data_IF_170183219451
#
_entry.id   IF_170183219451
#
_cell.length_a   1.000
_cell.length_b   1.000
_cell.length_c   1.000
_cell.angle_alpha   90.00
_cell.angle_beta   90.00
_cell.angle_gamma   90.00
#
_symmetry.space_group_name_H-M   'P 1'
#
loop_
_entity.id
_entity.type
_entity.pdbx_description
1 polymer ?
#
# COMPACT_ATOMS: atom_id res chain seq x y z
N UNK A 1 30.52 5.98 -16.61
CA UNK A 1 30.13 7.11 -16.68
C UNK A 1 29.10 7.21 -15.33
N UNK A 2 29.33 8.64 -14.82
CA UNK A 2 28.12 8.39 -13.86
C UNK A 2 26.58 8.30 -14.07
N UNK A 3 26.07 7.59 -13.00
CA UNK A 3 24.80 7.27 -13.51
C UNK A 3 24.01 8.35 -13.22
N UNK A 4 23.18 8.46 -14.06
CA UNK A 4 22.18 9.59 -14.27
C UNK A 4 21.24 8.93 -13.37
N UNK A 5 20.72 10.07 -12.29
CA UNK A 5 19.52 10.21 -11.21
C UNK A 5 18.79 9.54 -11.74
N UNK A 6 18.34 8.85 -13.11
CA UNK A 6 17.32 7.97 -13.60
C UNK A 6 17.58 7.01 -13.35
N UNK A 7 18.68 6.97 -13.43
CA UNK A 7 18.98 5.02 -13.24
C UNK A 7 18.89 4.50 -11.76
N UNK A 8 18.73 5.44 -10.56
CA UNK A 8 18.62 5.02 -9.29
C UNK A 8 17.40 4.88 -8.75
N UNK A 9 17.32 3.20 -8.07
CA UNK A 9 16.44 3.26 -7.43
C UNK A 9 16.29 3.84 -5.80
N UNK A 10 15.07 4.71 -5.96
CA UNK A 10 14.42 5.42 -4.70
C UNK A 10 13.71 4.64 -3.62
N UNK A 11 13.89 4.41 -2.73
CA UNK A 11 13.07 3.78 -1.68
C UNK A 11 12.43 4.71 -0.60
N UNK A 12 11.15 4.54 -0.43
CA UNK A 12 10.36 6.08 0.25
C UNK A 12 9.77 5.55 1.14
N UNK A 13 10.11 5.16 2.39
CA UNK A 13 8.82 4.76 3.80
C UNK A 13 7.63 5.85 3.80
N UNK A 14 6.71 6.28 3.92
CA UNK A 14 5.39 6.89 4.19
C UNK A 14 4.74 6.53 5.67
N UNK A 15 4.97 5.16 6.07
CA UNK A 15 5.21 5.07 7.56
C UNK A 15 6.20 3.90 7.90
N UNK A 16 6.23 3.38 8.98
CA UNK A 16 6.52 2.00 9.36
C UNK A 16 8.07 2.07 9.82
N UNK A 17 8.75 3.50 9.24
CA UNK A 17 10.14 3.60 9.68
C UNK A 17 10.33 4.76 10.89
N UNK A 18 10.86 4.38 11.78
CA UNK A 18 11.35 4.94 13.45
C UNK A 18 9.80 4.56 14.13
N UNK A 19 8.80 3.97 13.56
CA UNK A 19 7.32 3.30 14.22
C UNK A 19 7.30 2.48 14.65
N UNK A 20 5.83 1.91 15.22
CA UNK A 20 5.14 0.72 15.09
C UNK A 20 4.48 0.76 14.32
N UNK A 21 3.75 0.10 13.25
CA UNK A 21 2.97 -0.14 12.48
C UNK A 21 2.69 0.90 11.23
N UNK A 22 1.75 1.35 10.76
CA UNK A 22 1.49 2.28 9.08
C UNK A 22 2.61 2.14 8.41
N UNK A 23 2.37 0.37 7.97
CA UNK A 23 3.73 0.28 7.09
C UNK A 23 3.77 0.80 5.84
N UNK A 24 4.06 1.36 5.19
CA UNK A 24 4.06 1.91 3.91
C UNK A 24 5.29 2.12 2.98
N UNK A 25 5.80 1.68 2.20
CA UNK A 25 7.12 1.89 1.46
C UNK A 25 6.70 1.93 0.01
N UNK A 26 7.35 2.97 -0.46
CA UNK A 26 7.48 2.92 -2.13
C UNK A 26 8.57 2.30 -2.34
N UNK A 27 8.69 2.24 -3.55
CA UNK A 27 10.18 1.73 -4.63
C UNK A 27 9.51 2.26 -6.07
N UNK A 28 10.63 3.15 -6.24
CA UNK A 28 10.61 4.19 -7.56
C UNK A 28 11.62 3.96 -8.11
N UNK A 29 11.44 3.57 -9.55
CA UNK A 29 12.73 3.28 -10.15
C UNK A 29 11.95 3.81 -11.92
N UNK A 30 12.90 4.81 -12.62
CA UNK A 30 12.65 5.10 -13.76
C UNK A 30 11.14 5.94 -13.89
N UNK A 31 10.77 6.37 -12.73
CA UNK A 31 9.66 6.59 -12.90
C UNK A 31 8.34 6.13 -12.73
N UNK A 32 8.13 4.19 -12.43
CA UNK A 32 7.22 3.38 -12.37
C UNK A 32 7.37 3.45 -10.28
N UNK A 33 6.38 3.56 -9.89
CA UNK A 33 6.13 2.87 -8.48
C UNK A 33 5.51 1.36 -8.24
N UNK A 34 6.32 0.71 -6.93
CA UNK A 34 5.89 0.01 -6.53
C UNK A 34 5.31 0.16 -5.15
N UNK A 35 4.24 -0.07 -4.66
CA UNK A 35 4.10 -0.05 -3.39
C UNK A 35 3.94 -1.45 -2.80
N UNK A 36 4.90 -1.20 -1.42
CA UNK A 36 4.63 -2.68 -0.80
C UNK A 36 3.90 -1.62 0.93
N UNK A 37 2.31 -2.90 1.16
CA UNK A 37 1.72 -2.74 2.20
C UNK A 37 1.12 -1.06 1.90
N UNK A 38 -0.06 -1.56 2.75
CA UNK A 38 -0.81 0.12 3.06
C UNK A 38 -1.62 -0.33 4.56
N UNK A 39 -0.91 -0.17 5.36
CA UNK A 39 -1.13 -0.30 6.65
C UNK A 39 -1.51 0.83 7.63
N UNK A 40 -2.56 0.63 8.69
CA UNK A 40 -2.92 1.63 9.85
C UNK A 40 -2.10 1.14 11.02
N UNK A 41 -2.03 2.60 12.15
CA UNK A 41 -1.61 2.37 13.77
C UNK A 41 -3.05 2.81 13.72
N UNK A 42 -3.14 1.79 15.51
CA UNK A 42 -3.90 2.37 16.25
C UNK A 42 -3.26 3.73 16.93
N UNK A 43 -3.88 4.59 17.44
CA UNK A 43 -4.00 5.89 18.46
C UNK A 43 -3.30 5.70 19.41
N UNK A 44 -2.99 6.43 20.42
CA UNK A 44 -2.00 6.89 21.44
C UNK A 44 -3.11 7.21 22.34
N UNK A 45 -2.73 7.12 23.76
CA UNK A 45 -3.79 7.35 24.80
C UNK A 45 -4.40 8.71 24.97
N UNK A 46 -3.26 9.72 24.42
CA UNK A 46 -3.85 10.97 24.44
C UNK A 46 -4.07 11.56 22.81
N UNK A 47 -4.77 10.44 22.22
CA UNK A 47 -5.61 11.12 20.83
C UNK A 47 -6.75 10.61 20.99
N UNK A 48 -7.55 11.31 21.62
CA UNK A 48 -8.81 10.81 22.12
C UNK A 48 -10.29 11.14 20.96
N UNK A 49 -11.17 10.06 20.27
CA UNK A 49 -11.73 10.48 19.08
C UNK A 49 -11.27 10.04 17.71
N UNK A 50 -9.94 9.59 17.85
CA UNK A 50 -9.21 9.14 16.85
C UNK A 50 -9.25 7.59 16.84
N UNK A 51 -9.71 6.87 15.38
CA UNK A 51 -9.69 5.73 15.37
C UNK A 51 -8.56 4.93 15.19
N UNK A 52 -7.97 5.42 13.63
CA UNK A 52 -6.94 4.90 12.89
C UNK A 52 -6.05 6.10 12.64
N UNK A 53 -4.68 5.74 12.22
CA UNK A 53 -3.30 6.89 11.73
C UNK A 53 -3.31 6.10 10.94
N UNK A 54 -3.12 6.51 9.72
CA UNK A 54 -3.00 6.30 8.01
C UNK A 54 -1.42 7.20 7.35
N UNK A 55 -0.65 5.87 6.28
CA UNK A 55 -0.11 6.79 5.73
C UNK A 55 -0.57 7.91 5.17
N UNK A 56 0.64 9.27 4.94
CA UNK A 56 0.26 10.44 4.39
C UNK A 56 0.91 9.98 2.78
N UNK A 57 -0.10 9.81 1.87
CA UNK A 57 0.22 9.74 0.44
C UNK A 57 -0.05 10.93 -0.78
N UNK A 58 0.35 12.28 0.26
CA UNK A 58 0.42 13.16 -1.09
C UNK A 58 1.38 13.51 -2.10
N UNK A 59 2.04 12.76 -2.01
CA UNK A 59 3.48 12.49 -2.90
C UNK A 59 3.33 11.58 -3.88
N UNK A 60 2.04 10.89 -4.12
CA UNK A 60 1.34 9.92 -5.19
C UNK A 60 0.45 10.90 -5.87
N UNK A 61 0.41 12.40 -5.45
CA UNK A 61 -0.69 13.12 -5.96
C UNK A 61 -0.19 13.42 -7.26
N UNK A 62 -1.54 13.05 -8.91
CA UNK A 62 -0.30 13.41 -9.95
C UNK A 62 0.48 12.33 -10.64
N UNK A 63 0.43 11.04 -9.52
CA UNK A 63 1.21 9.86 -10.18
C UNK A 63 1.02 8.59 -10.01
N UNK A 64 -0.80 8.72 -9.67
CA UNK A 64 -1.65 7.76 -10.01
C UNK A 64 -1.09 6.44 -10.90
N UNK A 65 -1.14 7.29 -11.76
CA UNK A 65 -0.82 5.89 -13.71
C UNK A 65 0.23 5.40 -13.30
N UNK A 66 1.45 6.32 -12.45
CA UNK A 66 2.77 5.25 -12.06
C UNK A 66 2.90 4.58 -11.61
N UNK A 67 2.03 4.24 -10.69
CA UNK A 67 1.44 3.36 -9.65
C UNK A 67 1.72 2.06 -10.83
N UNK A 68 2.31 0.96 -10.25
CA UNK A 68 2.39 -0.70 -11.06
C UNK A 68 1.61 -1.48 -10.46
N UNK A 69 1.65 -1.39 -8.98
CA UNK A 69 1.12 -2.29 -8.32
C UNK A 69 0.82 -2.11 -6.51
N UNK A 70 0.15 -3.16 -5.96
CA UNK A 70 0.76 -2.86 -4.70
C UNK A 70 0.55 -4.63 -4.31
N UNK A 71 1.96 -4.52 -3.50
CA UNK A 71 2.50 -6.04 -2.55
C UNK A 71 1.83 -6.01 -1.67
N UNK A 72 1.21 -6.79 -1.16
CA UNK A 72 0.77 -6.88 0.23
C UNK A 72 1.87 -8.59 1.28
N UNK A 73 2.21 -7.86 1.99
CA UNK A 73 3.64 -9.14 2.54
C UNK A 73 2.59 -10.40 3.52
N UNK A 74 1.58 -9.42 4.22
CA UNK A 74 0.89 -10.27 5.53
C UNK A 74 -0.82 -9.55 5.48
N UNK A 75 -1.39 -10.33 6.04
CA UNK A 75 -2.64 -9.96 6.81
C UNK A 75 -2.91 -8.87 7.69
N UNK A 76 -2.03 -8.91 8.73
CA UNK A 76 -2.18 -7.88 9.64
C UNK A 76 -2.58 -6.71 9.64
N UNK A 77 -3.25 -5.82 10.65
CA UNK A 77 -3.60 -4.55 10.06
C UNK A 77 -2.69 -3.41 9.91
N UNK A 78 -1.55 -3.29 10.29
CA UNK A 78 -0.42 -2.46 10.58
C UNK A 78 0.17 -3.00 8.62
N UNK A 79 -0.38 -3.81 8.25
CA UNK A 79 0.10 -3.75 6.51
C UNK A 79 -0.41 -3.81 5.65
N UNK A 80 -2.40 -4.22 5.66
CA UNK A 80 -3.69 -3.86 5.35
C UNK A 80 -4.57 -2.78 5.74
N UNK A 81 -4.02 -2.56 6.51
CA UNK A 81 -5.87 -1.78 7.47
C UNK A 81 -6.23 -0.34 6.88
N UNK A 82 -5.15 0.18 5.71
CA UNK A 82 -4.88 1.63 5.28
C UNK A 82 -5.81 1.51 3.70
N UNK A 83 -5.79 0.40 3.43
CA UNK A 83 -6.62 -0.21 2.13
C UNK A 83 -7.99 0.67 1.86
N UNK A 84 -8.89 0.87 3.21
CA UNK A 84 -10.28 1.41 2.49
C UNK A 84 -9.91 2.88 2.41
N UNK A 85 -8.99 3.23 3.27
CA UNK A 85 -8.92 4.98 3.36
C UNK A 85 -8.39 5.68 2.21
N UNK A 86 -7.42 4.89 1.80
CA UNK A 86 -6.18 5.33 0.64
C UNK A 86 -6.26 5.17 -1.19
N UNK A 87 -7.09 3.50 -1.17
CA UNK A 87 -6.88 2.36 -2.35
C UNK A 87 -8.16 4.09 -2.82
N UNK A 88 -8.95 4.37 -2.72
CA UNK A 88 -9.46 4.97 -3.91
C UNK A 88 -8.69 6.66 -4.74
N UNK A 89 -7.18 7.13 -3.71
CA UNK A 89 -6.91 7.74 -4.53
C UNK A 89 -5.50 7.63 -4.93
N UNK A 90 -5.26 6.58 -5.48
CA UNK A 90 -4.38 5.80 -6.12
C UNK A 90 -5.26 4.97 -7.36
N UNK A 91 -6.30 4.96 -7.02
CA UNK A 91 -7.05 3.79 -8.21
C UNK A 91 -6.82 4.51 -9.55
N UNK A 92 -6.63 2.95 -10.22
CA UNK A 92 -6.90 3.36 -11.79
C UNK A 92 -7.11 1.84 -12.20
N UNK A 93 -7.67 1.49 -13.38
CA UNK A 93 -7.70 -0.11 -14.60
C UNK A 93 -6.21 -0.70 -14.05
N UNK A 94 -5.60 -0.03 -14.76
CA UNK A 94 -3.80 -0.62 -14.73
C UNK A 94 -3.16 -1.42 -13.13
N UNK A 95 -3.88 -1.08 -12.24
CA UNK A 95 -3.52 -1.10 -11.10
C UNK A 95 -3.37 -2.96 -10.47
N UNK A 96 -1.98 -3.40 -10.29
CA UNK A 96 -2.04 -4.43 -10.03
C UNK A 96 -2.15 -4.55 -8.96
N UNK A 97 -2.55 -5.67 -7.82
CA UNK A 97 -2.76 -5.86 -6.44
C UNK A 97 -1.73 -6.97 -6.09
N UNK A 98 -1.31 -7.37 -5.32
CA UNK A 98 -0.85 -8.75 -5.20
C UNK A 98 -0.89 -9.08 -4.02
N UNK A 99 -1.24 -10.43 -3.57
CA UNK A 99 -1.11 -11.26 -1.74
C UNK A 99 -1.52 -12.49 -2.05
N UNK A 100 -0.89 -13.02 -0.59
CA UNK A 100 -0.52 -14.69 -0.41
C UNK A 100 -2.45 -15.05 -0.29
N UNK A 101 -2.85 -16.14 -0.44
CA UNK A 101 -4.15 -16.21 -0.27
C UNK A 101 -4.76 -15.90 1.16
N UNK A 102 -4.35 -16.11 1.94
CA UNK A 102 -4.70 -15.60 3.47
C UNK A 102 -4.68 -14.37 3.48
N UNK A 103 -3.99 -13.65 3.00
CA UNK A 103 -4.00 -12.27 3.18
C UNK A 103 -5.01 -11.49 2.22
N UNK A 104 -5.67 -12.20 1.13
CA UNK A 104 -6.39 -11.85 0.53
C UNK A 104 -7.19 -12.11 0.60
N UNK A 105 -7.93 -12.98 1.14
CA UNK A 105 -9.34 -13.32 1.92
C UNK A 105 -9.31 -12.38 3.60
N UNK A 106 -8.54 -12.15 3.71
CA UNK A 106 -8.37 -10.56 5.07
C UNK A 106 -9.01 -9.31 4.13
N UNK A 107 -8.27 -9.02 3.25
CA UNK A 107 -8.63 -8.04 2.40
C UNK A 107 -9.88 -7.75 1.97
N UNK A 108 -10.11 -8.95 1.17
CA UNK A 108 -11.53 -8.90 0.86
C UNK A 108 -12.50 -8.98 1.65
N UNK A 109 -12.70 -9.66 2.62
CA UNK A 109 -13.23 -9.42 4.18
C UNK A 109 -13.34 -7.93 4.56
N UNK A 110 -12.47 -7.51 5.05
CA UNK A 110 -12.39 -6.02 5.30
C UNK A 110 -13.12 -5.38 3.98
N UNK A 111 -12.95 -5.10 3.03
CA UNK A 111 -13.25 -4.57 2.07
C UNK A 111 -15.05 -4.74 1.86
N UNK A 112 -15.50 -5.87 2.41
CA UNK A 112 -16.91 -5.53 2.26
C UNK A 112 -17.67 -4.47 3.19
N UNK A 113 -16.62 -3.97 4.01
CA UNK A 113 -17.34 -3.00 5.26
C UNK A 113 -17.15 -1.99 4.50
N UNK A 114 -16.74 -1.48 3.11
CA UNK A 114 -16.53 0.12 2.63
C UNK A 114 -17.15 -0.46 1.47
N UNK A 115 -18.32 -0.62 1.03
CA UNK A 115 -18.63 -1.33 -0.14
C UNK A 115 -18.41 0.33 -1.30
N UNK A 116 -18.94 0.94 -0.58
CA UNK A 116 -18.66 2.38 -1.99
C UNK A 116 -17.05 2.46 -2.36
N UNK A 117 -16.24 1.58 -1.91
CA UNK A 117 -14.61 1.53 -2.42
C UNK A 117 -14.81 0.82 -4.00
N UNK A 118 -13.55 0.90 -5.19
CA UNK A 118 -13.45 -0.14 -5.99
C UNK A 118 -13.15 -1.53 -5.16
N UNK A 119 -14.21 -1.84 -6.09
CA UNK A 119 -13.58 -3.93 -5.91
C UNK A 119 -11.95 -4.34 -6.63
N UNK A 120 -11.73 -4.81 -5.60
CA UNK A 120 -9.96 -4.85 -5.58
C UNK A 120 -9.88 -6.33 -6.12
N UNK A 121 -9.43 -6.61 -7.09
CA UNK A 121 -9.21 -7.55 -8.33
C UNK A 121 -8.05 -7.69 -7.75
N UNK A 122 -7.28 -9.14 -6.75
CA UNK A 122 -6.16 -9.40 -5.67
C UNK A 122 -5.54 -10.68 -6.78
N UNK A 123 -4.45 -10.76 -7.11
CA UNK A 123 -4.03 -11.34 -7.71
C UNK A 123 -3.12 -12.53 -6.66
N UNK A 124 -3.56 -13.71 -6.29
CA UNK A 124 -2.74 -14.46 -5.61
C UNK A 124 -1.37 -14.92 -5.69
N UNK A 125 -0.69 -14.59 -4.82
CA UNK A 125 0.99 -15.20 -4.97
C UNK A 125 1.35 -16.30 -4.04
N UNK A 126 2.00 -17.34 -4.06
CA UNK A 126 2.58 -18.37 -3.85
C UNK A 126 3.90 -17.88 -3.69
N UNK A 127 4.71 -19.12 -3.19
CA UNK A 127 6.25 -19.45 -2.51
C UNK A 127 6.96 -19.33 -4.23
N UNK A 128 7.83 -19.05 -4.54
CA UNK A 128 8.37 -18.83 -5.88
C UNK A 128 7.35 -18.36 -7.07
N UNK A 129 6.31 -17.57 -6.90
CA UNK A 129 5.29 -16.94 -8.14
C UNK A 129 6.67 -15.71 -8.55
N UNK A 130 6.52 -15.49 -10.27
CA UNK A 130 6.70 -14.17 -10.11
C UNK A 130 5.79 -13.25 -10.61
N UNK A 131 6.11 -12.27 -9.91
CA UNK A 131 4.95 -10.54 -10.64
C UNK A 131 5.68 -9.78 -11.09
#
# INVERSE_FOLDING_TARGET
>A
MPKSKQDSLKIVPLGGLGEVGRNMMLLEYQGKILIIDMGFRLPEEDMPGIDYIVPNINCLKGKEKNILGIVFTHGHYDHIGAIPYLIAKIWHPNLEIFASPLTQGIILKRQGDFSFQPKLKINEVKNNSKI
#
